data_IF_106850739468
#
_entry.id   IF_106850739468
#
_cell.length_a   1.000
_cell.length_b   1.000
_cell.length_c   1.000
_cell.angle_alpha   90.00
_cell.angle_beta   90.00
_cell.angle_gamma   90.00
#
_symmetry.space_group_name_H-M   'P 1'
#
loop_
_entity.id
_entity.type
_entity.pdbx_description
1 polymer ?
#
# COMPACT_ATOMS: atom_id res chain seq x y z
N UNK A 1 -25.75 -0.41 5.06
CA UNK A 1 -26.22 -1.17 6.59
C UNK A 1 -27.43 -1.09 6.42
N UNK A 2 -27.93 -1.86 7.33
CA UNK A 2 -29.78 -1.39 7.37
C UNK A 2 -29.42 -1.42 9.21
N UNK A 3 -30.60 -0.58 9.07
CA UNK A 3 -30.88 0.61 10.57
C UNK A 3 -32.33 0.37 10.45
N UNK A 4 -32.62 0.45 11.91
CA UNK A 4 -34.32 -0.20 12.36
C UNK A 4 -34.25 1.05 13.74
N UNK A 5 -35.34 1.92 13.78
CA UNK A 5 -35.75 3.02 14.57
C UNK A 5 -34.29 3.77 14.99
N UNK A 6 -33.75 4.04 13.85
CA UNK A 6 -31.98 4.96 14.10
C UNK A 6 -31.22 3.94 14.26
N UNK A 7 -31.32 2.93 15.01
CA UNK A 7 -30.20 1.95 15.59
C UNK A 7 -29.85 0.59 14.45
N UNK A 8 -28.43 0.93 14.07
CA UNK A 8 -27.72 0.10 12.83
C UNK A 8 -28.06 -1.60 13.50
N UNK A 9 -27.99 -2.39 12.63
CA UNK A 9 -28.44 -3.86 12.58
C UNK A 9 -27.89 -4.37 12.44
N UNK A 10 -26.80 -5.36 13.03
CA UNK A 10 -25.89 -6.48 12.71
C UNK A 10 -26.43 -7.44 11.62
N UNK A 11 -26.03 -7.87 10.26
CA UNK A 11 -26.78 -9.13 9.75
C UNK A 11 -27.10 -10.23 10.00
N UNK A 12 -25.49 -10.50 11.67
CA UNK A 12 -25.52 -11.76 12.06
C UNK A 12 -26.00 -11.76 13.30
N UNK A 13 -27.04 -10.92 13.28
CA UNK A 13 -27.31 -10.74 14.80
C UNK A 13 -28.97 -10.65 15.09
N UNK A 14 -29.28 -11.86 16.22
CA UNK A 14 -30.42 -11.75 16.23
C UNK A 14 -31.19 -10.26 17.12
N UNK A 15 -32.03 -9.63 16.42
CA UNK A 15 -32.92 -9.04 17.22
C UNK A 15 -34.55 -8.85 17.57
N UNK A 16 -34.96 -8.14 18.27
CA UNK A 16 -36.36 -8.39 18.60
C UNK A 16 -37.08 -6.63 17.86
N UNK A 17 -38.16 -6.95 17.40
CA UNK A 17 -38.85 -5.36 16.96
C UNK A 17 -40.46 -5.86 17.09
N UNK A 18 -41.27 -4.83 17.93
CA UNK A 18 -42.59 -5.02 18.51
C UNK A 18 -43.21 -6.52 18.56
N UNK A 19 -42.01 -6.88 19.60
CA UNK A 19 -42.42 -8.01 20.41
C UNK A 19 -42.09 -9.64 20.01
N UNK A 20 -41.64 -9.21 18.57
CA UNK A 20 -41.47 -10.59 17.58
C UNK A 20 -39.86 -10.48 17.46
N UNK A 21 -39.54 -11.74 17.85
CA UNK A 21 -37.81 -11.65 17.71
C UNK A 21 -37.27 -12.78 16.21
N UNK A 22 -36.48 -11.82 15.71
CA UNK A 22 -35.98 -12.35 14.54
C UNK A 22 -34.70 -12.80 14.40
N UNK A 23 -34.59 -14.08 13.88
CA UNK A 23 -33.36 -15.15 13.72
C UNK A 23 -31.98 -14.20 13.42
N UNK A 24 -30.69 -14.63 13.96
CA UNK A 24 -29.43 -14.04 13.29
C UNK A 24 -29.57 -13.78 11.65
N UNK A 25 -29.69 -15.11 11.42
CA UNK A 25 -29.95 -14.75 9.48
C UNK A 25 -31.01 -14.60 8.97
N UNK A 26 -31.85 -13.38 9.59
CA UNK A 26 -33.33 -13.09 9.23
C UNK A 26 -32.87 -12.19 7.79
N UNK A 27 -31.47 -11.12 8.46
CA UNK A 27 -31.57 -10.02 7.24
C UNK A 27 -30.81 -10.37 6.21
N UNK A 28 -29.94 -11.45 6.11
CA UNK A 28 -29.56 -11.90 5.28
C UNK A 28 -30.23 -12.74 4.37
N UNK A 29 -31.69 -13.24 4.37
CA UNK A 29 -32.20 -13.96 4.17
C UNK A 29 -33.59 -13.90 3.49
N UNK A 30 -33.92 -12.77 4.07
CA UNK A 30 -35.22 -11.62 3.87
C UNK A 30 -35.06 -10.55 2.24
N UNK A 31 -35.96 -10.24 1.66
CA UNK A 31 -36.29 -9.57 1.05
C UNK A 31 -35.95 -8.09 1.01
N UNK A 32 -35.19 -6.80 0.52
CA UNK A 32 -35.75 -5.48 0.96
C UNK A 32 -37.56 -4.97 1.38
N UNK A 33 -38.16 -5.28 0.59
CA UNK A 33 -39.58 -5.14 0.70
C UNK A 33 -39.85 -6.06 1.92
N UNK A 34 -39.43 -6.89 2.10
CA UNK A 34 -40.24 -7.24 3.57
C UNK A 34 -38.94 -6.93 5.03
N UNK A 35 -37.96 -6.06 4.86
CA UNK A 35 -37.09 -5.45 5.70
C UNK A 35 -37.97 -4.26 6.20
N UNK A 36 -38.20 -3.29 4.62
CA UNK A 36 -39.13 -2.12 4.79
C UNK A 36 -40.09 -2.06 5.52
N UNK A 37 -40.60 -3.08 5.30
CA UNK A 37 -42.41 -3.81 6.21
C UNK A 37 -42.40 -3.73 7.28
N UNK A 38 -41.36 -4.15 7.97
CA UNK A 38 -41.53 -3.67 9.47
C UNK A 38 -40.48 -2.69 9.82
N UNK A 39 -40.03 -1.70 8.75
CA UNK A 39 -39.51 -0.30 9.06
C UNK A 39 -37.66 -0.17 9.17
N UNK A 40 -37.71 -1.01 8.54
CA UNK A 40 -36.01 -1.59 8.43
C UNK A 40 -36.03 -0.66 6.73
N UNK A 41 -34.84 0.40 7.32
CA UNK A 41 -34.27 1.46 5.89
C UNK A 41 -32.55 0.49 5.86
N UNK A 42 -32.41 0.63 4.37
CA UNK A 42 -31.20 0.44 4.14
C UNK A 42 -30.44 2.19 4.02
N UNK A 43 -29.28 1.92 4.72
CA UNK A 43 -28.38 3.58 4.06
C UNK A 43 -27.08 2.84 4.12
N UNK A 44 -26.46 3.55 2.88
CA UNK A 44 -25.28 3.48 2.59
C UNK A 44 -24.44 3.55 3.94
N UNK A 45 -23.70 2.13 3.84
CA UNK A 45 -22.14 2.27 4.73
C UNK A 45 -21.12 3.44 4.94
N UNK A 46 -21.43 3.76 6.10
CA UNK A 46 -20.24 4.77 6.23
C UNK A 46 -19.21 4.66 5.59
N UNK A 47 -18.62 5.70 5.08
CA UNK A 47 -16.96 5.95 4.40
C UNK A 47 -15.89 5.31 5.88
N UNK A 48 -15.23 4.30 4.78
CA UNK A 48 -13.92 4.09 5.45
C UNK A 48 -13.29 4.92 5.73
N UNK A 49 -12.64 5.13 7.25
CA UNK A 49 -11.50 6.02 7.47
C UNK A 49 -9.80 5.24 7.68
N UNK A 50 -9.28 5.97 7.44
CA UNK A 50 -8.06 5.47 7.95
C UNK A 50 -7.79 5.64 9.31
N UNK A 51 -7.22 4.77 10.34
CA UNK A 51 -7.35 5.19 11.18
C UNK A 51 -5.85 5.26 12.23
N UNK A 52 -5.24 5.84 11.54
CA UNK A 52 -3.48 6.45 11.83
C UNK A 52 -3.89 7.19 11.68
N UNK A 53 -4.64 8.92 10.87
CA UNK A 53 -5.00 10.17 10.65
C UNK A 53 -6.29 10.80 11.49
N UNK A 54 -7.37 9.59 11.42
CA UNK A 54 -8.39 10.00 12.23
C UNK A 54 -9.35 8.87 13.16
N UNK A 55 -9.96 9.16 13.97
CA UNK A 55 -10.61 8.71 14.92
C UNK A 55 -12.06 8.21 14.73
N UNK A 56 -12.90 8.61 13.66
CA UNK A 56 -14.06 8.46 13.30
C UNK A 56 -14.52 9.33 12.66
N UNK A 57 -16.23 9.39 12.64
CA UNK A 57 -17.03 10.67 12.00
C UNK A 57 -17.56 11.03 13.54
N UNK A 58 -17.89 12.32 13.54
CA UNK A 58 -18.83 13.13 14.37
C UNK A 58 -20.20 12.69 13.60
N UNK A 59 -21.12 13.33 14.25
CA UNK A 59 -23.05 13.09 14.26
C UNK A 59 -23.36 13.57 13.45
N UNK A 60 -22.52 14.58 12.30
CA UNK A 60 -22.31 15.73 11.12
C UNK A 60 -22.16 14.90 10.02
N UNK A 61 -21.18 13.76 10.01
CA UNK A 61 -20.70 12.81 9.12
C UNK A 61 -19.15 13.28 9.14
N UNK A 62 -18.61 14.51 9.44
CA UNK A 62 -17.47 14.70 9.16
C UNK A 62 -16.27 14.06 10.16
N UNK A 63 -14.87 14.00 9.57
CA UNK A 63 -13.95 13.22 9.86
C UNK A 63 -13.28 13.47 11.52
N UNK A 64 -13.45 13.04 12.69
CA UNK A 64 -12.72 13.96 13.96
C UNK A 64 -11.22 13.13 13.81
N UNK A 65 -10.43 14.34 12.94
CA UNK A 65 -9.18 13.84 13.12
C UNK A 65 -7.76 14.15 14.40
N UNK A 66 -6.80 13.40 13.94
CA UNK A 66 -6.08 13.51 14.74
C UNK A 66 -5.10 14.46 14.98
N UNK A 67 -4.38 15.00 16.19
CA UNK A 67 -4.01 16.31 16.57
C UNK A 67 -2.81 16.02 15.71
N UNK A 68 -2.26 17.30 14.64
CA UNK A 68 -1.64 16.90 13.63
C UNK A 68 -0.05 17.14 13.85
N UNK A 69 0.35 17.54 15.00
CA UNK A 69 1.62 17.91 15.47
C UNK A 69 2.16 16.96 16.17
N UNK A 70 1.39 16.05 16.66
CA UNK A 70 1.83 14.48 17.42
C UNK A 70 1.82 13.54 16.03
N UNK A 71 0.95 13.54 15.47
CA UNK A 71 1.33 12.41 14.35
C UNK A 71 2.47 13.25 13.22
N UNK A 72 2.87 14.16 13.18
CA UNK A 72 4.22 14.55 12.80
C UNK A 72 5.28 14.16 13.13
N UNK A 73 5.65 14.18 14.52
CA UNK A 73 6.53 13.93 15.87
C UNK A 73 6.50 12.29 15.44
N UNK A 74 5.33 11.60 15.11
CA UNK A 74 5.39 10.00 15.35
C UNK A 74 5.87 9.52 13.98
N UNK A 75 5.42 10.29 12.88
CA UNK A 75 5.96 9.66 11.38
C UNK A 75 7.26 10.28 11.04
N UNK A 76 7.52 11.57 11.26
CA UNK A 76 9.30 11.51 11.37
C UNK A 76 9.85 10.55 11.81
N UNK A 77 9.79 10.04 13.32
CA UNK A 77 10.48 9.00 14.45
C UNK A 77 10.11 7.50 13.52
N UNK A 78 9.09 7.43 12.53
CA UNK A 78 8.94 6.38 12.13
C UNK A 78 9.45 6.12 11.05
N UNK A 79 9.62 7.29 9.61
CA UNK A 79 10.80 7.43 8.92
C UNK A 79 12.10 7.32 9.45
N UNK A 80 12.69 7.89 10.17
CA UNK A 80 13.67 7.51 10.22
C UNK A 80 14.32 6.17 11.08
N UNK A 81 13.35 5.39 11.98
CA UNK A 81 13.55 3.99 12.14
C UNK A 81 13.35 3.21 10.81
N UNK A 82 12.67 3.66 10.02
CA UNK A 82 12.88 2.54 8.60
C UNK A 82 13.67 2.95 7.69
N UNK A 83 14.43 4.11 7.67
CA UNK A 83 16.11 4.48 7.04
C UNK A 83 17.20 3.92 8.11
N UNK A 84 16.96 3.54 9.30
CA UNK A 84 17.86 3.42 10.24
C UNK A 84 17.94 1.39 9.73
N UNK A 85 16.41 0.85 9.98
CA UNK A 85 16.59 -0.39 9.83
C UNK A 85 16.97 -1.11 8.32
N UNK A 86 16.90 0.31 6.95
CA UNK A 86 17.72 -0.20 6.35
C UNK A 86 19.20 -0.15 5.63
N UNK A 87 19.75 0.31 6.65
CA UNK A 87 21.28 0.75 7.38
C UNK A 87 21.85 0.26 7.98
N UNK A 88 21.64 -0.74 9.11
CA UNK A 88 22.02 -1.44 10.03
C UNK A 88 22.71 -2.42 9.27
N UNK A 89 22.17 -3.56 8.25
CA UNK A 89 22.61 -4.54 8.06
C UNK A 89 23.73 -4.51 7.20
N UNK A 90 24.57 -3.18 6.41
CA UNK A 90 25.74 -3.13 6.18
C UNK A 90 26.48 -1.95 6.83
N UNK A 91 26.34 -1.52 8.12
CA UNK A 91 27.02 -0.72 9.17
C UNK A 91 28.56 -1.75 9.38
N UNK A 92 28.31 -2.71 9.30
CA UNK A 92 29.23 -3.66 9.79
C UNK A 92 30.71 -3.19 8.33
N UNK A 93 29.86 -3.20 7.36
CA UNK A 93 31.01 -2.77 5.94
C UNK A 93 32.06 -1.55 6.61
N UNK A 94 31.01 -0.58 7.03
CA UNK A 94 31.71 0.50 7.47
C UNK A 94 32.93 0.68 8.77
N UNK A 95 32.13 0.08 9.46
CA UNK A 95 32.96 -0.54 10.54
C UNK A 95 34.34 -1.19 10.17
N UNK A 96 34.36 -2.35 8.88
CA UNK A 96 35.35 -3.21 8.77
C UNK A 96 36.35 -2.00 7.85
N UNK A 97 35.77 -0.91 6.96
CA UNK A 97 36.42 -0.23 6.54
C UNK A 97 37.46 0.68 7.79
N UNK A 98 36.86 1.15 8.53
CA UNK A 98 37.31 1.91 9.63
C UNK A 98 39.00 0.82 10.70
N UNK A 99 38.19 -0.33 10.67
CA UNK A 99 39.00 -1.31 11.19
C UNK A 99 40.21 -1.48 10.50
N UNK A 100 39.83 -1.81 9.25
CA UNK A 100 41.25 -2.96 8.66
C UNK A 100 41.80 -2.06 7.20
N UNK A 101 40.53 -1.12 6.64
CA UNK A 101 40.95 -0.51 5.60
C UNK A 101 40.29 -0.88 4.22
N UNK A 102 39.58 -2.46 4.73
CA UNK A 102 38.80 -2.86 3.48
C UNK A 102 37.51 -2.02 3.20
N UNK A 103 37.84 -1.34 1.97
CA UNK A 103 36.83 0.03 1.43
C UNK A 103 35.63 -1.01 0.73
N UNK A 104 34.40 -0.21 1.56
CA UNK A 104 33.16 -0.25 0.62
C UNK A 104 32.77 -0.47 -0.39
N UNK A 105 32.47 -0.99 -1.03
CA UNK A 105 31.99 -1.19 -2.56
C UNK A 105 31.16 0.09 -2.57
N UNK A 106 31.38 0.45 -4.05
CA UNK A 106 31.38 2.32 -4.16
C UNK A 106 29.30 1.94 -4.09
N UNK A 107 29.32 1.17 -4.53
CA UNK A 107 27.80 0.92 -4.81
C UNK A 107 26.80 0.53 -3.53
N UNK A 108 27.09 0.09 -2.38
CA UNK A 108 26.76 0.08 -1.12
C UNK A 108 26.93 1.82 -0.50
N UNK A 109 28.03 2.08 -0.62
CA UNK A 109 27.85 3.54 -0.52
C UNK A 109 27.13 4.46 -1.18
N UNK A 110 26.79 4.63 -2.45
CA UNK A 110 26.01 5.24 -3.26
C UNK A 110 24.66 5.29 -2.60
N UNK A 111 23.99 3.99 -2.34
CA UNK A 111 23.09 3.30 -1.52
C UNK A 111 22.73 4.05 -0.39
N UNK A 112 23.80 3.52 0.53
CA UNK A 112 23.32 4.30 1.48
C UNK A 112 23.37 6.06 1.80
N UNK A 113 23.86 6.83 0.77
CA UNK A 113 23.81 8.30 0.73
C UNK A 113 22.54 8.16 0.31
N UNK A 114 21.85 7.85 -0.48
CA UNK A 114 20.83 7.74 -1.08
C UNK A 114 19.42 7.44 -0.07
N UNK A 115 19.51 6.66 0.76
CA UNK A 115 19.18 5.89 1.90
C UNK A 115 18.61 7.27 2.85
N UNK A 116 19.58 8.09 2.89
CA UNK A 116 19.77 9.40 4.07
C UNK A 116 19.21 10.36 3.44
N UNK A 117 19.46 10.57 2.03
CA UNK A 117 19.03 11.32 1.43
C UNK A 117 16.99 11.81 1.02
N UNK A 118 16.80 10.18 1.12
CA UNK A 118 15.57 10.05 0.81
C UNK A 118 14.68 10.40 2.93
N UNK A 119 15.09 9.83 3.13
CA UNK A 119 14.95 9.69 4.56
C UNK A 119 14.71 11.46 5.08
N UNK A 120 15.54 12.08 4.66
CA UNK A 120 15.89 13.77 5.05
C UNK A 120 14.45 14.37 4.11
N UNK A 121 14.63 14.25 2.75
CA UNK A 121 13.51 14.32 2.55
C UNK A 121 11.71 14.40 2.36
N UNK A 122 11.77 13.02 2.93
CA UNK A 122 10.72 12.81 3.49
C UNK A 122 10.14 13.28 5.26
N UNK A 123 11.64 13.84 5.86
CA UNK A 123 11.31 14.20 6.97
C UNK A 123 10.86 15.41 6.94
N UNK A 124 11.48 15.96 6.08
CA UNK A 124 11.36 17.96 5.31
C UNK A 124 9.54 17.82 5.10
N UNK A 125 9.41 16.68 3.95
CA UNK A 125 8.25 17.10 3.55
C UNK A 125 6.84 17.15 4.78
N UNK A 126 7.44 15.43 5.79
CA UNK A 126 6.15 15.66 6.65
C UNK A 126 5.91 16.66 7.62
N UNK A 127 7.26 17.86 7.98
CA UNK A 127 7.25 18.35 8.68
C UNK A 127 6.70 20.10 7.85
N UNK A 128 6.38 20.11 6.42
CA UNK A 128 5.77 20.59 6.22
C UNK A 128 4.46 21.04 5.57
N UNK A 129 4.03 19.93 6.21
CA UNK A 129 2.21 19.50 6.00
C UNK A 129 2.02 20.59 6.88
N UNK A 130 0.44 20.72 6.54
CA UNK A 130 -0.24 22.50 7.28
C UNK A 130 -1.27 21.94 7.87
N UNK A 131 -1.65 20.39 7.82
CA UNK A 131 -2.80 19.99 8.44
C UNK A 131 -2.62 17.81 8.36
N UNK A 132 -3.61 17.50 9.21
CA UNK A 132 -3.67 16.07 9.10
C UNK A 132 -4.43 15.54 8.56
N UNK A 133 -5.32 16.22 7.31
CA UNK A 133 -5.58 15.73 6.08
C UNK A 133 -4.27 15.92 4.59
N UNK A 134 -3.69 16.77 4.78
CA UNK A 134 -2.52 16.76 3.51
C UNK A 134 -1.52 15.72 4.66
N UNK A 135 -1.15 15.98 5.64
CA UNK A 135 -0.25 14.57 6.42
C UNK A 135 -0.39 13.54 5.47
N UNK A 136 -1.69 12.81 5.95
CA UNK A 136 -2.35 11.80 5.59
C UNK A 136 -2.46 11.27 3.97
N UNK A 137 -2.68 12.17 2.81
CA UNK A 137 -2.36 12.27 1.74
C UNK A 137 -1.08 11.96 1.19
N UNK A 138 0.05 12.82 1.71
CA UNK A 138 1.33 12.84 1.34
C UNK A 138 2.01 10.99 1.76
N UNK A 139 1.48 10.44 3.24
CA UNK A 139 1.81 9.18 3.82
C UNK A 139 1.31 7.91 3.19
N UNK A 140 0.06 8.16 2.43
CA UNK A 140 -0.50 6.90 1.84
C UNK A 140 -0.57 7.21 0.30
N UNK A 141 0.22 7.87 -0.10
CA UNK A 141 0.88 8.58 -1.20
C UNK A 141 1.73 7.79 -2.02
N UNK A 142 2.20 7.01 -3.11
CA UNK A 142 2.95 6.20 -3.59
C UNK A 142 3.97 6.27 -3.24
N UNK A 143 4.57 7.88 -3.06
CA UNK A 143 5.82 8.50 -3.43
C UNK A 143 6.56 8.10 -1.82
N UNK A 144 5.71 8.42 -0.63
CA UNK A 144 6.13 8.16 0.61
C UNK A 144 6.44 6.53 0.97
N UNK A 145 5.98 5.35 0.27
CA UNK A 145 6.65 4.08 0.81
C UNK A 145 8.03 3.60 -0.33
N UNK A 146 8.17 4.60 -1.00
CA UNK A 146 9.23 4.54 -2.27
C UNK A 146 10.43 4.92 -1.78
N UNK A 147 11.32 3.64 -1.31
CA UNK A 147 12.96 3.84 -1.14
C UNK A 147 13.99 3.51 -1.50
N UNK A 148 15.12 3.45 -2.01
CA UNK A 148 16.49 3.27 -2.94
C UNK A 148 16.46 1.65 -2.41
N UNK A 149 16.20 0.93 -3.84
CA UNK A 149 16.74 -0.21 -4.01
C UNK A 149 18.26 -0.85 -3.62
N UNK A 150 18.31 -2.13 -2.65
CA UNK A 150 19.93 -1.74 -2.59
C UNK A 150 20.57 -2.79 -3.72
N UNK A 151 22.10 -2.31 -3.59
CA UNK A 151 22.96 -3.26 -5.28
C UNK A 151 22.39 -4.59 -5.21
N UNK A 152 22.20 -5.27 -4.17
CA UNK A 152 22.02 -6.97 -4.26
C UNK A 152 20.30 -7.09 -5.20
N UNK A 153 19.74 -6.48 -4.90
CA UNK A 153 18.15 -6.36 -5.18
C UNK A 153 18.07 -5.07 -6.42
N UNK A 154 18.54 -5.21 -7.23
CA UNK A 154 18.19 -3.65 -7.72
C UNK A 154 16.32 -3.87 -8.88
N UNK A 155 16.16 -2.91 -8.83
CA UNK A 155 14.47 -2.80 -9.62
C UNK A 155 14.38 -3.84 -10.54
N UNK A 156 13.02 -4.36 -10.10
CA UNK A 156 12.42 -5.29 -11.88
C UNK A 156 12.41 -4.19 -12.71
N UNK A 157 13.31 -4.16 -13.60
CA UNK A 157 12.82 -3.23 -14.74
C UNK A 157 11.86 -4.42 -15.52
N UNK A 158 10.69 -3.96 -15.34
CA UNK A 158 9.18 -4.72 -16.62
C UNK A 158 10.03 -4.54 -17.81
N UNK A 159 10.19 -5.39 -18.16
CA UNK A 159 10.71 -5.79 -19.29
C UNK A 159 9.89 -4.56 -20.80
N UNK A 160 10.64 -3.77 -21.24
CA UNK A 160 9.87 -3.18 -22.46
C UNK A 160 9.31 -4.26 -23.06
N UNK A 161 8.23 -3.84 -23.55
CA UNK A 161 7.43 -4.65 -24.23
C UNK A 161 7.72 -4.37 -25.73
N UNK A 162 8.41 -3.44 -26.30
CA UNK A 162 9.56 -3.03 -27.28
C UNK A 162 10.71 -3.92 -27.83
N UNK A 163 11.29 -4.65 -26.90
CA UNK A 163 12.24 -5.43 -26.82
C UNK A 163 12.29 -7.14 -27.14
N UNK A 164 10.65 -7.23 -27.56
CA UNK A 164 10.15 -8.50 -28.38
C UNK A 164 9.93 -8.10 -29.65
N UNK A 165 10.89 -7.24 -30.58
CA UNK A 165 10.94 -7.53 -31.82
C UNK A 165 11.81 -9.38 -32.00
N UNK A 166 11.04 -10.12 -32.22
CA UNK A 166 11.26 -10.90 -33.09
C UNK A 166 11.36 -11.17 -34.53
N UNK A 167 13.26 -10.55 -34.71
CA UNK A 167 13.68 -10.47 -36.11
C UNK A 167 13.48 -11.93 -36.89
N UNK A 168 12.50 -12.25 -37.55
CA UNK A 168 11.97 -13.40 -38.48
C UNK A 168 13.11 -13.07 -39.59
N UNK A 169 14.22 -13.49 -39.20
CA UNK A 169 15.17 -13.50 -40.87
C UNK A 169 14.80 -14.52 -41.75
N UNK A 170 13.69 -14.17 -42.29
CA UNK A 170 13.00 -14.84 -43.51
C UNK A 170 14.51 -15.05 -44.52
N UNK A 171 15.21 -15.92 -44.64
CA UNK A 171 15.95 -17.00 -45.62
C UNK A 171 15.60 -17.96 -45.30
N UNK A 172 14.58 -18.77 -46.10
CA UNK A 172 14.08 -19.79 -46.26
C UNK A 172 14.33 -19.97 -47.55
N UNK A 173 15.82 -20.70 -48.00
CA UNK A 173 16.08 -21.21 -49.22
C UNK A 173 16.19 -22.61 -49.26
N UNK A 174 14.73 -22.88 -49.81
CA UNK A 174 14.33 -24.23 -50.33
C UNK A 174 15.67 -24.84 -51.19
N UNK A 175 16.69 -26.01 -50.45
CA UNK A 175 17.38 -26.69 -51.56
C UNK A 175 16.81 -28.19 -51.01
N UNK A 176 15.89 -28.57 -52.00
CA UNK A 176 15.41 -29.84 -52.15
C UNK A 176 16.48 -30.70 -52.59
N UNK A 177 15.94 -32.19 -52.11
CA UNK A 177 17.21 -33.53 -52.15
C UNK A 177 17.25 -33.41 -53.38
N UNK A 178 18.65 -33.85 -54.14
CA UNK A 178 19.09 -34.69 -55.49
C UNK A 178 19.05 -36.34 -54.72
N UNK A 179 18.15 -36.90 -55.80
CA UNK A 179 18.43 -38.11 -55.78
C UNK A 179 19.42 -38.55 -56.67
N UNK A 180 20.15 -39.02 -56.53
CA UNK A 180 21.28 -39.74 -57.24
C UNK A 180 21.30 -41.17 -57.12
N UNK A 181 20.36 -42.07 -57.81
CA UNK A 181 21.30 -43.57 -57.85
C UNK A 181 22.26 -44.07 -59.26
N UNK A 182 22.59 -45.45 -58.40
CA UNK A 182 22.99 -46.11 -59.52
C UNK A 182 25.04 -46.17 -59.74
N UNK A 183 25.31 -47.34 -60.05
CA UNK A 183 25.53 -48.21 -59.74
C UNK A 183 26.65 -49.09 -59.05
#
# INVERSE_FOLDING_TARGET
>A
MFVLDGKPLSPDRAFTHNGIQYPKNWLRLTTLAEKEAIGITEVPDPPSWDQRFAWGYDADGNLIWKDHAELVKTWIAQTRRTANSLLIPTDWMVVREADNGTVVNPDWKMWREAVRLAANEKVLHIGTTNDTPDLAAYITGGTYNVWPNDPDHPPVVADDPADDVVVIDGDGADAGPVSGAAV
#
